data_IF_033033744315
#
_entry.id   IF_033033744315
#
_cell.length_a   1.000
_cell.length_b   1.000
_cell.length_c   1.000
_cell.angle_alpha   90.00
_cell.angle_beta   90.00
_cell.angle_gamma   90.00
#
_symmetry.space_group_name_H-M   'P 1'
#
loop_
_entity.id
_entity.type
_entity.pdbx_description
1 polymer ?
#
# COMPACT_ATOMS: atom_id res chain seq x y z
N UNK A 1 11.80 30.87 -45.87
CA UNK A 1 11.72 30.95 -44.37
C UNK A 1 10.40 30.50 -43.34
N UNK A 2 10.26 29.52 -42.90
CA UNK A 2 8.84 29.60 -42.50
C UNK A 2 7.93 29.06 -42.52
N UNK A 3 6.99 27.90 -41.90
CA UNK A 3 6.69 27.39 -40.77
C UNK A 3 6.13 25.84 -41.61
N UNK A 4 6.83 24.67 -42.04
CA UNK A 4 5.41 23.50 -41.67
C UNK A 4 6.32 22.09 -40.92
N UNK A 5 7.65 22.19 -40.25
CA UNK A 5 8.10 21.31 -39.74
C UNK A 5 8.18 21.33 -38.45
N UNK A 6 7.12 21.59 -37.48
CA UNK A 6 7.12 21.79 -35.91
C UNK A 6 6.10 21.24 -35.17
N UNK A 7 5.62 20.06 -35.96
CA UNK A 7 3.94 19.69 -35.72
C UNK A 7 4.18 18.03 -35.61
N UNK A 8 5.42 17.57 -35.50
CA UNK A 8 5.51 15.93 -35.12
C UNK A 8 6.15 15.64 -33.76
N UNK A 9 6.60 16.57 -33.23
CA UNK A 9 7.99 16.18 -31.95
C UNK A 9 7.20 16.50 -30.76
N UNK A 10 5.82 16.44 -30.77
CA UNK A 10 5.15 16.72 -29.62
C UNK A 10 4.47 14.99 -29.16
N UNK A 11 4.63 14.92 -29.89
CA UNK A 11 3.55 13.22 -29.50
C UNK A 11 4.50 11.96 -29.05
N UNK A 12 5.70 12.31 -28.37
CA UNK A 12 6.66 11.28 -27.95
C UNK A 12 6.81 11.80 -26.54
N UNK A 13 6.78 12.79 -26.14
CA UNK A 13 7.17 13.19 -24.77
C UNK A 13 6.71 13.02 -23.48
N UNK A 14 6.05 11.80 -23.43
CA UNK A 14 5.00 10.93 -22.47
C UNK A 14 5.59 9.82 -22.12
N UNK A 15 7.24 9.84 -21.65
CA UNK A 15 7.79 8.86 -20.70
C UNK A 15 6.62 8.68 -19.17
N UNK A 16 5.23 8.56 -19.85
CA UNK A 16 4.68 7.74 -18.52
C UNK A 16 5.24 6.36 -18.13
N UNK A 17 6.08 6.18 -17.07
CA UNK A 17 6.03 5.52 -16.24
C UNK A 17 4.99 4.26 -16.41
N UNK A 18 4.29 3.58 -17.13
CA UNK A 18 2.91 3.04 -16.44
C UNK A 18 3.79 2.08 -15.10
N UNK A 19 3.44 2.96 -14.23
CA UNK A 19 3.43 2.45 -13.28
C UNK A 19 2.72 1.49 -12.62
N UNK A 20 3.01 0.37 -13.34
CA UNK A 20 1.98 -1.13 -13.16
C UNK A 20 1.51 -1.56 -11.72
N UNK A 21 1.46 -0.87 -10.86
CA UNK A 21 1.22 -1.09 -9.22
C UNK A 21 -0.30 -0.89 -9.65
N UNK A 22 -0.67 -1.58 -9.85
CA UNK A 22 -2.34 -2.04 -9.30
C UNK A 22 -2.21 -2.48 -8.39
N UNK A 23 -2.14 -1.49 -7.08
CA UNK A 23 -2.15 -2.11 -5.71
C UNK A 23 -2.24 -0.19 -5.06
N UNK A 24 -3.04 -0.46 -3.58
CA UNK A 24 -3.26 0.74 -2.68
C UNK A 24 -1.88 0.85 -1.72
N UNK A 25 -1.56 1.95 -1.54
CA UNK A 25 -0.84 2.75 -0.56
C UNK A 25 -1.34 3.57 0.54
N UNK A 26 -0.87 3.47 1.40
CA UNK A 26 -1.24 4.83 2.44
C UNK A 26 -0.09 4.31 3.38
N UNK A 27 0.29 5.53 4.07
CA UNK A 27 0.98 6.40 5.41
C UNK A 27 0.49 6.62 6.52
N UNK A 28 1.06 6.20 7.54
CA UNK A 28 0.49 6.32 8.70
C UNK A 28 1.66 7.26 10.01
N UNK A 29 1.15 8.63 9.86
CA UNK A 29 2.91 9.09 10.36
C UNK A 29 2.53 9.16 11.80
N UNK A 30 1.86 7.61 12.35
CA UNK A 30 2.05 7.95 14.07
C UNK A 30 3.05 6.75 14.40
N UNK A 31 4.19 7.11 15.08
CA UNK A 31 5.31 6.23 15.45
C UNK A 31 4.50 5.08 16.63
N UNK A 32 5.20 3.87 16.06
CA UNK A 32 4.86 2.79 17.02
C UNK A 32 6.07 1.73 17.02
N UNK A 33 6.14 1.10 18.35
CA UNK A 33 7.05 0.46 17.95
C UNK A 33 6.78 -0.71 17.34
N UNK A 34 8.12 -1.45 16.37
CA UNK A 34 7.86 -2.24 16.00
C UNK A 34 7.59 -4.46 16.79
N UNK A 35 7.93 -4.08 17.61
CA UNK A 35 7.56 -5.06 18.80
C UNK A 35 5.79 -5.40 18.88
N UNK A 36 5.03 -4.22 19.43
CA UNK A 36 3.91 -4.20 19.35
C UNK A 36 3.09 -4.36 17.87
N UNK A 37 3.09 -3.66 16.75
CA UNK A 37 3.04 -3.91 15.55
C UNK A 37 3.00 -5.53 15.54
N UNK A 38 3.76 -5.85 15.42
CA UNK A 38 4.73 -7.63 15.30
C UNK A 38 3.21 -8.11 16.17
N UNK A 39 3.15 -8.01 17.43
CA UNK A 39 2.11 -8.70 18.31
C UNK A 39 0.73 -8.54 17.94
N UNK A 40 0.41 -7.12 17.43
CA UNK A 40 -1.09 -6.93 17.04
C UNK A 40 -1.30 -7.42 15.96
N UNK A 41 -0.88 -7.45 14.64
CA UNK A 41 -0.91 -7.62 13.24
C UNK A 41 -0.72 -9.55 13.52
N UNK A 42 0.03 -10.37 14.15
CA UNK A 42 0.21 -11.47 14.81
C UNK A 42 -0.74 -12.29 15.39
N UNK A 43 -1.36 -12.07 16.16
CA UNK A 43 -2.47 -12.13 17.11
C UNK A 43 -3.61 -11.89 16.66
N UNK A 44 -4.31 -11.34 15.19
CA UNK A 44 -5.79 -11.04 14.59
C UNK A 44 -5.76 -11.94 13.93
N UNK A 45 -6.48 -13.14 14.08
CA UNK A 45 -6.83 -14.37 13.45
C UNK A 45 -7.83 -14.47 12.42
N UNK A 46 -8.10 -12.97 11.66
CA UNK A 46 -8.49 -12.89 10.04
C UNK A 46 -7.28 -12.87 9.16
N UNK A 47 -5.75 -12.50 9.62
CA UNK A 47 -4.76 -12.29 9.20
C UNK A 47 -4.24 -13.57 9.13
N UNK A 48 -3.91 -14.48 8.05
CA UNK A 48 -3.37 -15.47 7.75
C UNK A 48 -2.83 -15.60 6.06
N UNK A 49 -2.11 -16.36 5.87
CA UNK A 49 -0.42 -16.24 7.06
C UNK A 49 0.31 -14.80 7.24
N UNK A 50 0.66 -14.59 8.37
CA UNK A 50 1.26 -13.69 8.82
C UNK A 50 2.53 -14.11 8.87
N UNK A 51 3.39 -13.06 7.95
CA UNK A 51 5.28 -13.30 8.03
C UNK A 51 5.46 -11.99 8.49
N UNK A 52 6.54 -12.25 8.61
CA UNK A 52 7.42 -11.31 9.60
C UNK A 52 8.39 -10.87 8.94
N UNK A 53 9.37 -9.97 8.55
CA UNK A 53 10.44 -9.84 7.98
C UNK A 53 10.97 -8.56 8.87
N UNK A 54 12.30 -8.45 8.19
CA UNK A 54 13.28 -7.19 9.25
C UNK A 54 12.63 -5.94 9.41
N UNK A 55 11.98 -5.81 8.05
CA UNK A 55 11.34 -3.84 8.47
C UNK A 55 9.93 -4.03 8.03
N UNK A 56 9.03 -5.05 7.97
CA UNK A 56 7.73 -4.98 7.31
C UNK A 56 6.89 -6.54 7.77
N UNK A 57 5.94 -6.39 7.62
CA UNK A 57 5.15 -7.76 7.52
C UNK A 57 3.77 -8.07 7.08
N UNK A 58 4.08 -9.36 6.12
CA UNK A 58 3.14 -9.18 5.40
C UNK A 58 2.10 -10.09 5.53
N UNK A 59 0.97 -10.05 5.33
CA UNK A 59 -0.34 -10.76 5.67
C UNK A 59 -1.47 -10.87 4.23
N UNK A 60 -2.30 -11.72 4.63
CA UNK A 60 -3.37 -11.76 3.66
C UNK A 60 -4.70 -11.77 4.49
N UNK A 61 -5.44 -11.02 3.70
CA UNK A 61 -6.78 -10.55 4.33
C UNK A 61 -7.63 -10.21 3.22
N UNK A 62 -9.05 -10.94 3.15
CA UNK A 62 -9.79 -11.37 1.96
C UNK A 62 -9.36 -11.14 0.68
N UNK A 63 -8.39 -11.68 0.58
CA UNK A 63 -7.10 -12.61 -0.37
C UNK A 63 -6.97 -11.23 -1.26
N UNK A 64 -6.42 -10.02 -0.69
CA UNK A 64 -5.56 -9.33 -0.86
C UNK A 64 -4.34 -9.85 -0.05
N UNK A 65 -3.07 -9.26 -0.76
CA UNK A 65 -1.69 -9.32 0.03
C UNK A 65 -1.81 -7.75 0.53
N UNK A 66 -1.01 -8.05 1.81
CA UNK A 66 -1.02 -6.94 2.42
C UNK A 66 0.54 -6.22 2.99
N UNK A 67 1.35 -5.55 2.86
CA UNK A 67 2.52 -5.47 3.61
C UNK A 67 2.36 -4.35 4.28
N UNK A 68 2.78 -4.20 5.80
CA UNK A 68 2.88 -3.26 6.18
C UNK A 68 4.69 -2.80 6.87
N UNK A 69 4.97 -1.95 6.18
CA UNK A 69 6.15 -1.57 6.04
C UNK A 69 6.32 -0.38 6.68
N UNK A 70 7.66 0.14 8.52
CA UNK A 70 8.12 -0.05 9.24
C UNK A 70 8.75 1.44 9.21
N UNK A 71 9.47 1.17 7.75
CA UNK A 71 10.65 2.08 6.91
C UNK A 71 10.59 2.24 5.63
N UNK A 72 9.04 3.46 5.41
CA UNK A 72 9.00 3.97 4.63
C UNK A 72 9.75 5.20 4.48
N UNK A 73 10.95 4.75 3.22
CA UNK A 73 12.32 5.92 2.80
C UNK A 73 11.45 7.63 2.84
N UNK A 74 10.28 8.20 3.22
CA UNK A 74 9.51 9.01 3.28
C UNK A 74 9.18 9.42 4.62
N UNK A 75 9.04 8.76 5.45
CA UNK A 75 8.39 8.71 6.81
C UNK A 75 9.40 9.07 8.24
N UNK A 76 8.81 10.17 8.63
CA UNK A 76 10.12 10.55 10.28
C UNK A 76 9.21 10.21 10.98
N UNK A 77 9.22 8.88 10.75
CA UNK A 77 8.24 7.95 11.78
C UNK A 77 6.90 7.30 11.20
N UNK A 78 6.55 6.51 12.13
CA UNK A 78 5.35 5.49 11.35
C UNK A 78 5.33 4.25 10.46
N UNK A 79 4.35 3.88 9.97
CA UNK A 79 4.03 2.82 9.08
C UNK A 79 3.30 2.73 7.38
N UNK A 80 3.63 2.45 6.43
CA UNK A 80 3.29 2.23 5.36
C UNK A 80 2.83 0.80 5.01
N UNK A 81 1.24 0.91 5.03
CA UNK A 81 0.42 0.20 4.42
C UNK A 81 -0.01 -0.07 2.93
N UNK A 82 0.60 -1.81 2.27
CA UNK A 82 0.18 -1.67 1.02
C UNK A 82 -0.50 -2.88 1.02
N UNK A 83 -1.52 -2.65 -0.12
CA UNK A 83 -2.53 -3.44 -1.01
C UNK A 83 -2.62 -3.75 -2.07
N UNK A 84 -2.11 -5.63 -2.70
CA UNK A 84 -2.27 -5.22 -3.88
C UNK A 84 -3.30 -6.91 -4.15
N UNK A 85 -3.82 -6.12 -4.76
CA UNK A 85 -5.24 -6.99 -5.14
C UNK A 85 -5.23 -7.28 -6.72
N UNK A 86 -4.34 -7.53 -7.16
CA UNK A 86 -3.72 -7.58 -8.93
C UNK A 86 -4.98 -8.47 -9.61
N UNK A 87 -5.17 -9.37 -9.22
CA UNK A 87 -6.07 -11.10 -10.14
C UNK A 87 -7.41 -11.09 -9.28
N UNK A 88 -8.18 -10.46 -8.47
CA UNK A 88 -9.52 -10.60 -8.04
C UNK A 88 -10.62 -10.45 -8.76
N UNK A 89 -10.52 -10.27 -10.14
CA UNK A 89 -11.70 -10.01 -10.94
C UNK A 89 -12.46 -8.92 -11.08
N UNK A 90 -12.43 -8.01 -10.23
CA UNK A 90 -13.09 -6.76 -9.87
C UNK A 90 -12.68 -5.39 -10.52
N UNK A 91 -13.31 -4.57 -10.50
CA UNK A 91 -12.88 -3.40 -11.14
C UNK A 91 -12.07 -2.67 -10.38
N UNK A 92 -11.23 -1.55 -11.02
CA UNK A 92 -10.61 -0.66 -10.09
C UNK A 92 -11.07 -0.03 -8.95
N UNK A 93 -12.01 1.02 -9.55
CA UNK A 93 -13.02 1.43 -8.36
C UNK A 93 -13.62 0.65 -7.49
N UNK A 94 -13.71 -0.16 -7.24
CA UNK A 94 -14.23 -1.41 -6.44
C UNK A 94 -13.25 -1.83 -5.54
N UNK A 95 -11.90 -1.82 -5.99
CA UNK A 95 -10.53 -2.61 -5.51
C UNK A 95 -9.89 -1.60 -4.71
N UNK A 96 -10.23 0.17 -4.61
CA UNK A 96 -9.48 1.00 -3.90
C UNK A 96 -10.68 1.56 -2.84
N UNK A 97 -12.27 1.10 -3.23
CA UNK A 97 -13.39 1.31 -2.12
C UNK A 97 -12.91 -0.13 -0.67
N UNK A 98 -12.15 -1.30 -1.47
CA UNK A 98 -12.15 -2.25 -0.61
C UNK A 98 -10.78 -1.92 0.25
N UNK A 99 -9.89 -1.48 -0.50
CA UNK A 99 -8.51 -1.01 -0.30
C UNK A 99 -8.87 -0.25 1.17
N UNK A 100 -9.49 1.04 1.01
CA UNK A 100 -9.66 1.99 2.00
C UNK A 100 -10.41 1.65 3.31
N UNK A 101 -11.37 0.57 3.02
CA UNK A 101 -11.96 0.11 3.98
C UNK A 101 -10.98 -0.80 5.11
N UNK A 102 -10.12 -2.14 4.50
CA UNK A 102 -9.23 -2.57 4.68
C UNK A 102 -8.05 -1.50 5.50
N UNK A 103 -7.54 -0.19 5.02
CA UNK A 103 -6.61 0.40 5.67
C UNK A 103 -6.87 1.08 7.30
N UNK A 104 -8.13 1.19 6.79
CA UNK A 104 -9.42 1.97 8.67
C UNK A 104 -9.27 0.98 9.15
N UNK A 105 -9.48 -0.10 8.62
CA UNK A 105 -9.90 -1.50 9.57
C UNK A 105 -8.01 -1.59 10.40
N UNK A 106 -7.15 -2.29 9.47
CA UNK A 106 -5.90 -2.28 10.22
C UNK A 106 -5.48 -1.48 10.83
N UNK A 107 -5.45 0.22 10.40
CA UNK A 107 -5.14 1.23 11.40
C UNK A 107 -5.83 1.56 12.81
N UNK A 108 -7.07 0.69 13.01
CA UNK A 108 -7.96 0.58 13.82
C UNK A 108 -7.56 -0.42 15.16
N UNK A 109 -7.45 -1.50 14.56
CA UNK A 109 -6.52 -2.66 15.13
C UNK A 109 -5.73 -2.03 15.88
N UNK A 110 -4.06 -1.73 15.40
CA UNK A 110 -3.01 -1.20 15.47
C UNK A 110 -3.35 0.01 16.38
N UNK A 111 -3.75 0.74 16.55
CA UNK A 111 -4.58 2.25 17.25
C UNK A 111 -5.25 1.53 18.68
N UNK A 112 -5.81 0.33 18.90
CA UNK A 112 -6.00 -0.10 20.13
C UNK A 112 -5.24 -1.33 20.64
N UNK A 113 -4.13 -1.87 19.51
CA UNK A 113 -3.25 -2.69 20.37
C UNK A 113 -2.34 -1.98 20.91
N UNK A 114 -2.05 -1.17 20.40
CA UNK A 114 -0.08 -0.21 20.62
C UNK A 114 -0.72 1.26 21.74
N UNK A 115 -1.91 1.62 21.86
CA UNK A 115 -2.02 2.57 23.00
C UNK A 115 -1.92 2.08 24.55
#
# INVERSE_FOLDING_TARGET
MNIRTFLVLFLLGGCSSIDNKIGYGVNFEVPIEASCLVNVVAEYEPFDPVTVLDSSLEFTYLENSINLSLHSQNLIGGYQLTIDGMFLGKSYQQFVQEAEQISKMVQHIISQGCT
#
